data_IF_271881078877
#
_entry.id   IF_271881078877
#
_cell.length_a   1.000
_cell.length_b   1.000
_cell.length_c   1.000
_cell.angle_alpha   90.00
_cell.angle_beta   90.00
_cell.angle_gamma   90.00
#
_symmetry.space_group_name_H-M   'P 1'
#
loop_
_entity.id
_entity.type
_entity.pdbx_description
1 polymer ?
#
# COMPACT_ATOMS: atom_id res chain seq x y z
N UNK A 1 -4.40 11.66 13.21
CA UNK A 1 -3.75 13.17 13.97
C UNK A 1 -2.42 13.37 14.25
N UNK A 2 -1.98 12.82 15.32
CA UNK A 2 -0.77 13.13 15.94
C UNK A 2 0.44 12.45 16.02
N UNK A 3 0.29 11.32 15.24
CA UNK A 3 1.26 11.07 14.23
C UNK A 3 2.39 12.02 13.30
N UNK A 4 1.33 13.24 13.05
CA UNK A 4 1.54 14.00 11.94
C UNK A 4 2.23 15.55 12.71
N UNK A 5 2.31 15.60 13.92
CA UNK A 5 2.12 16.41 14.36
C UNK A 5 3.46 16.96 14.40
N UNK A 6 4.85 15.77 14.40
CA UNK A 6 5.96 16.20 14.40
C UNK A 6 6.64 16.17 12.90
N UNK A 7 6.59 17.35 12.42
CA UNK A 7 7.34 17.49 10.94
C UNK A 7 9.10 16.97 10.78
N UNK A 8 9.16 16.15 10.26
CA UNK A 8 10.37 15.63 10.09
C UNK A 8 11.23 17.20 9.49
N UNK A 9 12.45 17.02 10.21
CA UNK A 9 13.38 18.04 9.28
C UNK A 9 13.59 17.28 7.87
N UNK A 10 13.89 18.63 6.99
CA UNK A 10 14.21 18.42 5.20
C UNK A 10 15.39 18.09 5.38
N UNK A 11 15.81 17.13 5.17
CA UNK A 11 17.26 16.74 4.68
C UNK A 11 17.31 17.25 3.13
N UNK A 12 16.55 17.21 2.08
CA UNK A 12 16.84 17.68 0.93
C UNK A 12 15.69 18.68 0.05
N UNK A 13 16.40 19.06 -0.89
CA UNK A 13 15.46 20.23 -1.47
C UNK A 13 14.62 19.17 -2.31
N UNK A 14 13.23 19.86 -2.28
CA UNK A 14 12.19 19.23 -3.12
C UNK A 14 12.19 18.75 -4.85
N UNK A 15 11.99 17.48 -4.99
CA UNK A 15 12.16 17.46 -6.37
C UNK A 15 13.66 17.07 -6.78
N UNK A 16 14.60 17.09 -5.70
CA UNK A 16 16.54 16.64 -6.28
C UNK A 16 16.51 15.19 -5.94
N UNK A 17 16.02 14.44 -5.10
CA UNK A 17 16.34 13.37 -4.49
C UNK A 17 14.84 12.29 -3.98
N UNK A 18 14.39 10.97 -4.60
CA UNK A 18 13.56 10.48 -3.94
C UNK A 18 13.94 9.51 -2.57
N UNK A 19 13.13 9.51 -1.45
CA UNK A 19 13.44 8.88 -0.35
C UNK A 19 11.98 8.63 0.12
N UNK A 20 11.94 6.98 0.48
CA UNK A 20 10.90 6.21 1.33
C UNK A 20 10.55 7.17 2.05
N UNK A 21 9.59 7.24 2.44
CA UNK A 21 8.62 7.84 3.66
C UNK A 21 7.68 7.49 4.33
N UNK A 22 7.71 6.70 5.59
CA UNK A 22 5.91 6.47 6.12
C UNK A 22 5.54 8.07 6.14
N UNK A 23 5.85 8.77 6.77
CA UNK A 23 5.34 10.48 7.14
C UNK A 23 4.86 10.84 6.20
N UNK A 24 5.36 10.80 4.86
CA UNK A 24 4.78 11.01 3.10
C UNK A 24 3.30 10.14 2.91
N UNK A 25 3.56 8.82 3.71
CA UNK A 25 2.32 7.84 3.01
C UNK A 25 1.15 8.10 4.21
N UNK A 26 1.73 8.58 5.43
CA UNK A 26 0.63 9.12 6.62
C UNK A 26 -0.03 10.58 6.15
N UNK A 27 1.01 10.94 5.43
CA UNK A 27 0.29 12.36 4.73
C UNK A 27 -0.93 12.57 4.09
N UNK A 28 -0.30 11.46 2.61
CA UNK A 28 -1.09 11.26 1.52
C UNK A 28 -2.13 10.70 2.54
N UNK A 29 -2.44 10.01 3.55
CA UNK A 29 -3.71 9.65 4.14
C UNK A 29 -4.62 10.33 4.57
N UNK A 30 -4.15 11.73 5.34
CA UNK A 30 -4.89 12.36 6.09
C UNK A 30 -5.81 13.05 5.10
N UNK A 31 -4.58 13.55 3.95
CA UNK A 31 -5.09 14.53 2.85
C UNK A 31 -6.52 13.61 2.70
N UNK A 32 -6.44 12.21 1.94
CA UNK A 32 -7.13 12.06 1.42
C UNK A 32 -9.09 11.74 2.32
N UNK A 33 -8.63 11.88 3.90
CA UNK A 33 -9.27 12.06 5.11
C UNK A 33 -10.37 13.68 4.89
N UNK A 34 -9.12 14.59 4.90
CA UNK A 34 -9.96 15.72 4.75
C UNK A 34 -10.77 16.17 3.78
N UNK A 35 -10.01 15.66 2.45
CA UNK A 35 -10.87 15.86 1.23
C UNK A 35 -12.09 15.12 1.41
N UNK A 36 -11.82 13.90 1.50
CA UNK A 36 -13.55 13.34 1.43
C UNK A 36 -14.48 13.13 2.15
N UNK A 37 -13.89 14.03 3.50
CA UNK A 37 -14.08 14.02 4.54
C UNK A 37 -14.98 12.58 5.70
N UNK A 38 -14.58 11.47 4.92
CA UNK A 38 -14.40 10.08 5.99
C UNK A 38 -13.42 9.67 6.08
N UNK A 39 -13.13 8.94 7.32
CA UNK A 39 -12.17 8.68 7.87
C UNK A 39 -11.01 7.68 6.88
N UNK A 40 -9.86 7.13 7.20
CA UNK A 40 -8.61 6.56 5.92
C UNK A 40 -9.17 5.35 5.79
N UNK A 41 -9.46 4.74 7.11
CA UNK A 41 -9.75 3.15 6.85
C UNK A 41 -10.93 2.67 6.24
N UNK A 42 -12.01 3.72 6.59
CA UNK A 42 -13.36 3.66 6.01
C UNK A 42 -13.29 4.30 4.65
N UNK A 43 -12.46 4.61 4.02
CA UNK A 43 -12.77 5.62 2.80
C UNK A 43 -12.33 4.44 1.92
N UNK A 44 -11.13 3.81 2.71
CA UNK A 44 -10.35 2.28 1.37
C UNK A 44 -11.15 1.28 1.56
N UNK A 45 -11.85 1.20 2.55
CA UNK A 45 -12.97 -0.19 2.69
C UNK A 45 -14.04 0.19 2.08
N UNK A 46 -14.77 1.17 1.70
CA UNK A 46 -15.87 1.69 1.28
C UNK A 46 -15.54 1.88 -0.53
N UNK A 47 -14.58 2.56 -1.00
CA UNK A 47 -13.79 3.04 -2.43
C UNK A 47 -13.11 1.62 -2.91
N UNK A 48 -11.98 1.10 -2.51
CA UNK A 48 -11.46 0.09 -2.90
C UNK A 48 -12.07 -1.50 -2.66
N UNK A 49 -11.67 -2.09 -1.50
CA UNK A 49 -11.75 -2.93 -0.66
C UNK A 49 -13.25 -3.94 -1.14
N UNK A 50 -14.33 -3.36 -0.79
CA UNK A 50 -15.77 -3.97 -0.85
C UNK A 50 -16.49 -3.60 -2.13
N UNK A 51 -15.53 -2.71 -3.30
CA UNK A 51 -16.29 -2.71 -4.42
C UNK A 51 -15.12 -3.46 -4.91
N UNK A 52 -14.14 -4.21 -4.89
CA UNK A 52 -13.67 -4.95 -5.54
C UNK A 52 -13.51 -6.59 -5.22
N UNK A 53 -14.83 -7.04 -3.97
CA UNK A 53 -14.97 -7.91 -3.08
C UNK A 53 -14.06 -8.16 -2.62
N UNK A 54 -13.10 -7.77 -1.47
CA UNK A 54 -11.57 -8.30 -1.34
C UNK A 54 -12.50 -8.36 0.04
N UNK A 55 -12.90 -9.52 0.55
CA UNK A 55 -13.52 -9.91 1.57
C UNK A 55 -12.78 -10.41 2.69
N UNK A 56 -11.05 -10.87 2.44
CA UNK A 56 -10.00 -11.10 3.42
C UNK A 56 -9.37 -10.42 3.54
N UNK A 57 -9.57 -8.64 3.09
CA UNK A 57 -8.45 -7.74 3.50
C UNK A 57 -9.01 -6.68 4.32
N UNK A 58 -8.34 -5.94 5.20
CA UNK A 58 -8.74 -4.93 5.85
C UNK A 58 -7.26 -4.14 6.03
N UNK A 59 -7.53 -2.52 6.41
CA UNK A 59 -6.66 -1.92 6.83
C UNK A 59 -6.72 -1.23 7.87
N UNK A 60 -7.50 -2.38 9.33
CA UNK A 60 -7.90 -1.77 10.68
C UNK A 60 -6.85 -2.95 11.40
N UNK A 61 -5.77 -2.82 12.03
CA UNK A 61 -5.24 -3.53 12.90
C UNK A 61 -6.10 -4.55 14.55
N UNK A 62 -7.33 -3.78 14.55
CA UNK A 62 -7.81 -4.39 15.10
C UNK A 62 -9.00 -5.26 14.00
N UNK A 63 -8.29 -6.34 14.03
CA UNK A 63 -9.04 -7.62 12.61
C UNK A 63 -10.22 -8.14 13.65
N UNK A 64 -11.47 -8.21 13.00
CA UNK A 64 -12.43 -8.43 13.55
C UNK A 64 -11.93 -9.96 13.64
N UNK A 65 -13.20 -10.73 14.45
CA UNK A 65 -13.06 -12.16 15.04
C UNK A 65 -12.86 -13.28 13.71
N UNK A 66 -13.51 -13.15 12.67
CA UNK A 66 -13.37 -13.91 11.35
C UNK A 66 -12.34 -14.09 10.77
N UNK A 67 -11.38 -12.90 9.94
CA UNK A 67 -10.29 -12.18 10.16
C UNK A 67 -9.45 -12.81 10.79
N UNK A 68 -9.26 -12.58 12.13
CA UNK A 68 -8.30 -13.25 13.24
C UNK A 68 -8.08 -14.64 13.46
N UNK A 69 -8.91 -15.64 12.82
CA UNK A 69 -9.21 -16.94 12.73
C UNK A 69 -8.59 -17.28 11.76
N UNK A 70 -8.41 -16.51 10.42
CA UNK A 70 -7.97 -16.90 9.13
C UNK A 70 -6.41 -16.32 8.95
N UNK A 71 -5.96 -15.61 10.07
CA UNK A 71 -4.84 -15.00 9.84
C UNK A 71 -3.66 -15.93 10.50
N UNK A 72 -2.88 -16.13 9.27
CA UNK A 72 -1.66 -16.90 9.06
C UNK A 72 -0.42 -16.46 9.96
N UNK A 73 0.30 -17.24 11.10
CA UNK A 73 1.33 -17.56 11.95
C UNK A 73 2.19 -17.33 10.98
N UNK A 74 3.50 -16.21 11.63
CA UNK A 74 4.82 -15.87 10.94
C UNK A 74 5.82 -16.92 11.86
N UNK A 75 7.06 -17.49 11.35
CA UNK A 75 8.07 -17.95 12.00
C UNK A 75 9.19 -17.69 11.42
N UNK A 76 10.19 -17.62 12.59
CA UNK A 76 11.48 -18.00 12.48
C UNK A 76 12.12 -19.21 12.26
N UNK A 77 13.01 -19.34 11.21
CA UNK A 77 13.78 -20.32 11.18
C UNK A 77 14.93 -20.06 11.77
N UNK A 78 15.70 -20.87 13.18
CA UNK A 78 16.74 -20.94 13.82
C UNK A 78 17.11 -22.06 14.58
N UNK A 79 18.19 -22.36 13.99
CA UNK A 79 18.77 -23.52 14.57
C UNK A 79 18.02 -24.79 14.49
N UNK A 80 17.46 -25.22 13.63
CA UNK A 80 17.03 -26.53 12.63
C UNK A 80 14.92 -26.67 13.58
N UNK A 81 14.70 -25.53 13.91
CA UNK A 81 13.48 -25.39 14.13
C UNK A 81 13.00 -24.13 13.74
N UNK A 82 11.12 -23.99 13.76
CA UNK A 82 10.46 -23.20 13.36
C UNK A 82 10.10 -22.18 14.93
N UNK A 83 10.54 -20.78 15.00
CA UNK A 83 9.77 -20.42 16.33
C UNK A 83 9.04 -19.41 16.00
N UNK A 84 7.99 -19.63 16.88
CA UNK A 84 7.03 -18.76 16.17
C UNK A 84 7.08 -17.19 16.78
N UNK A 85 6.32 -16.42 15.35
CA UNK A 85 6.39 -14.65 15.53
C UNK A 85 5.66 -14.59 16.05
N UNK A 86 5.23 -14.21 17.40
CA UNK A 86 4.38 -13.44 18.39
C UNK A 86 4.81 -12.63 19.15
N UNK A 87 4.40 -11.29 19.30
CA UNK A 87 2.95 -10.82 19.29
C UNK A 87 2.77 -10.46 17.43
N UNK A 88 1.74 -10.21 17.01
CA UNK A 88 1.21 -9.65 15.87
C UNK A 88 2.00 -8.34 15.78
N UNK A 89 2.43 -7.65 14.77
CA UNK A 89 2.82 -6.01 14.69
C UNK A 89 2.03 -5.34 14.61
N UNK A 90 1.77 -4.59 15.45
CA UNK A 90 0.53 -2.84 15.25
C UNK A 90 1.15 -2.24 14.91
N UNK A 91 0.77 -2.26 13.02
CA UNK A 91 1.45 -0.29 12.75
C UNK A 91 0.27 0.99 13.14
N UNK A 92 0.84 1.97 13.84
CA UNK A 92 -0.06 2.55 14.41
C UNK A 92 -0.32 3.87 13.57
N UNK A 93 -0.22 3.90 12.25
CA UNK A 93 -0.49 4.20 10.89
C UNK A 93 -1.01 3.86 10.07
N UNK A 94 -2.26 3.88 9.79
CA UNK A 94 -2.71 2.85 9.07
C UNK A 94 -2.60 3.23 7.28
N UNK A 95 -1.78 4.56 6.30
CA UNK A 95 -1.63 4.56 5.44
C UNK A 95 -0.38 4.04 5.24
N UNK A 96 0.55 3.67 5.99
CA UNK A 96 1.97 3.54 6.18
C UNK A 96 2.18 2.13 6.07
N UNK A 97 1.36 0.56 5.88
CA UNK A 97 1.09 -0.17 6.42
C UNK A 97 0.45 -1.04 6.97
N UNK A 98 -0.67 -0.48 7.18
CA UNK A 98 -1.51 -1.37 8.29
C UNK A 98 -2.33 -2.51 7.52
N UNK A 99 -2.33 -2.83 6.37
CA UNK A 99 -3.43 -3.58 5.63
C UNK A 99 -3.01 -4.98 6.21
N UNK A 100 -3.67 -5.72 6.08
CA UNK A 100 -3.96 -7.37 6.03
C UNK A 100 -4.29 -7.88 4.84
N UNK A 101 -4.04 -9.00 4.21
CA UNK A 101 -4.38 -9.51 3.09
C UNK A 101 -4.91 -10.42 2.74
N UNK A 102 -5.35 -11.08 1.88
CA UNK A 102 -5.00 -12.82 1.04
C UNK A 102 -4.45 -12.68 -0.16
N UNK A 103 -3.49 -13.27 -0.68
CA UNK A 103 -3.20 -13.44 -2.48
C UNK A 103 -4.25 -13.41 -3.23
N UNK A 104 -5.13 -13.89 -2.75
CA UNK A 104 -6.48 -13.94 -3.60
C UNK A 104 -7.14 -12.29 -3.76
N UNK A 105 -7.29 -11.87 -2.85
CA UNK A 105 -7.80 -10.17 -3.06
C UNK A 105 -6.62 -9.54 -3.29
N UNK A 106 -5.64 -9.97 -3.25
CA UNK A 106 -4.41 -9.17 -3.72
C UNK A 106 -4.06 -9.34 -5.30
N UNK A 107 -4.84 -10.63 -6.01
CA UNK A 107 -4.90 -10.58 -7.42
C UNK A 107 -5.61 -9.86 -8.21
N UNK A 108 -7.05 -9.46 -6.99
CA UNK A 108 -8.31 -8.64 -7.46
C UNK A 108 -7.72 -7.12 -7.86
N UNK A 109 -6.93 -7.21 -6.77
CA UNK A 109 -6.52 -5.56 -6.87
C UNK A 109 -5.27 -5.18 -7.82
N UNK A 110 -4.48 -6.16 -8.36
CA UNK A 110 -3.83 -6.16 -9.40
C UNK A 110 -4.35 -6.37 -10.26
N UNK A 111 -5.50 -6.95 -10.95
CA UNK A 111 -5.94 -7.03 -11.63
C UNK A 111 -6.40 -5.77 -12.52
N UNK A 112 -7.08 -5.31 -11.49
CA UNK A 112 -7.76 -3.70 -11.45
C UNK A 112 -6.53 -2.67 -11.89
N UNK A 113 -5.37 -2.85 -11.35
CA UNK A 113 -4.44 -1.45 -11.88
C UNK A 113 -3.89 -2.52 -13.35
N UNK A 114 -3.87 -3.28 -13.68
CA UNK A 114 -3.20 -3.65 -15.25
C UNK A 114 -4.58 -3.33 -15.96
N UNK A 115 -5.71 -3.56 -15.58
CA UNK A 115 -7.19 -2.79 -16.55
C UNK A 115 -7.29 -1.50 -16.00
N UNK A 116 -6.14 -0.77 -16.19
CA UNK A 116 -6.18 0.85 -15.75
C UNK A 116 -7.83 1.39 -15.12
N UNK A 117 -7.93 0.63 -13.64
CA UNK A 117 -8.84 0.83 -12.42
C UNK A 117 -10.01 0.25 -12.64
N UNK A 118 -10.06 -1.04 -13.39
CA UNK A 118 -11.19 -1.45 -13.55
C UNK A 118 -10.80 -3.16 -13.20
N UNK A 119 -12.08 -3.99 -12.43
CA UNK A 119 -11.76 -4.99 -12.20
C UNK A 119 -13.49 -5.53 -12.53
N UNK A 120 -13.67 -7.04 -13.30
CA UNK A 120 -15.05 -7.65 -13.85
C UNK A 120 -15.45 -5.90 -14.27
N UNK A 121 -17.03 -5.86 -14.00
CA UNK A 121 -17.28 -4.42 -14.17
C UNK A 121 -17.35 -2.87 -13.48
N UNK A 122 -16.65 -3.08 -12.38
CA UNK A 122 -16.00 -2.49 -11.20
C UNK A 122 -15.07 -1.82 -11.21
N UNK A 123 -15.14 0.06 -11.38
CA UNK A 123 -14.02 0.53 -11.38
C UNK A 123 -14.17 1.76 -10.21
N UNK A 124 -12.60 1.52 -9.83
CA UNK A 124 -12.44 2.08 -9.08
C UNK A 124 -11.24 3.53 -9.34
N UNK A 125 -10.87 3.87 -10.37
CA UNK A 125 -10.20 4.85 -10.22
C UNK A 125 -10.62 4.86 -11.94
N UNK A 126 -10.38 6.22 -12.92
CA UNK A 126 -10.53 6.16 -14.03
C UNK A 126 -9.01 5.83 -15.15
N UNK A 127 -9.45 5.53 -16.11
CA UNK A 127 -8.10 5.00 -17.09
C UNK A 127 -6.96 6.38 -17.19
N UNK A 128 -7.38 7.60 -17.02
CA UNK A 128 -6.71 8.65 -16.76
C UNK A 128 -5.89 8.67 -15.75
N UNK A 129 -6.62 8.57 -14.28
CA UNK A 129 -6.15 8.73 -13.44
C UNK A 129 -4.91 6.98 -12.89
N UNK A 130 -5.35 6.12 -13.29
CA UNK A 130 -4.49 4.78 -13.42
C UNK A 130 -3.63 4.95 -13.79
N UNK A 131 -3.55 5.42 -15.31
CA UNK A 131 -2.17 5.40 -16.04
C UNK A 131 -1.37 6.77 -15.54
N UNK A 132 -1.72 7.95 -14.85
CA UNK A 132 -1.44 8.76 -14.47
C UNK A 132 -0.52 8.20 -13.10
N UNK A 133 -1.08 7.38 -12.25
CA UNK A 133 -0.20 6.69 -11.14
C UNK A 133 0.94 5.58 -11.32
N UNK A 134 0.83 4.85 -13.00
CA UNK A 134 1.42 4.07 -13.36
C UNK A 134 2.53 4.45 -14.26
N UNK A 135 2.79 6.24 -14.25
CA UNK A 135 3.95 6.70 -15.46
C UNK A 135 5.09 6.53 -13.95
N UNK A 136 6.41 7.03 -14.38
CA UNK A 136 7.35 7.11 -13.71
C UNK A 136 7.34 9.03 -13.44
N UNK A 137 7.35 9.50 -12.45
CA UNK A 137 6.95 10.89 -12.03
C UNK A 137 8.67 11.48 -11.84
N UNK A 138 9.46 10.25 -11.35
CA UNK A 138 10.77 10.80 -10.67
C UNK A 138 11.67 9.78 -10.59
N UNK A 139 13.38 10.05 -11.72
CA UNK A 139 14.01 9.07 -11.41
C UNK A 139 15.60 9.77 -11.42
N UNK A 140 16.51 9.34 -10.92
CA UNK A 140 17.46 9.88 -10.30
C UNK A 140 18.38 9.71 -11.76
N UNK A 141 18.13 9.12 -12.59
CA UNK A 141 19.13 8.25 -13.76
C UNK A 141 18.04 7.60 -14.58
N UNK A 142 18.47 7.66 -16.16
CA UNK A 142 17.43 7.34 -16.79
C UNK A 142 17.61 5.41 -17.10
N UNK A 143 19.02 5.21 -16.56
CA UNK A 143 18.87 3.63 -16.02
C UNK A 143 18.87 3.35 -14.79
N UNK A 144 18.24 3.66 -13.99
CA UNK A 144 18.03 3.38 -12.78
C UNK A 144 16.40 3.52 -12.53
N UNK A 145 16.28 2.69 -12.03
CA UNK A 145 14.36 2.60 -11.74
C UNK A 145 13.90 3.44 -10.94
N UNK A 146 12.34 3.74 -11.44
CA UNK A 146 11.77 5.16 -11.45
C UNK A 146 10.53 5.34 -10.25
N UNK A 147 10.55 6.31 -9.80
CA UNK A 147 9.34 5.88 -8.50
C UNK A 147 7.64 6.49 -9.56
N UNK A 148 6.77 5.98 -9.37
CA UNK A 148 5.66 6.53 -9.52
C UNK A 148 4.50 7.04 -8.67
N UNK A 149 3.59 6.88 -8.47
CA UNK A 149 2.55 7.07 -7.84
C UNK A 149 2.49 6.37 -6.93
N UNK A 150 2.12 5.63 -5.50
CA UNK A 150 2.50 4.66 -4.81
C UNK A 150 3.10 3.11 -4.85
N UNK A 151 3.79 3.60 -5.78
CA UNK A 151 4.33 2.36 -6.51
C UNK A 151 6.02 2.47 -7.02
N UNK A 152 6.83 1.42 -6.90
CA UNK A 152 8.05 2.10 -7.43
C UNK A 152 8.05 1.03 -8.76
N UNK A 153 8.98 1.85 -9.96
CA UNK A 153 9.30 1.02 -11.23
C UNK A 153 10.48 -0.25 -11.06
N UNK A 154 10.41 -1.62 -11.63
CA UNK A 154 11.16 -2.09 -12.10
C UNK A 154 11.40 -2.86 -13.27
N UNK A 155 12.44 -3.04 -13.43
CA UNK A 155 12.78 -3.57 -15.14
C UNK A 155 13.44 -5.25 -14.58
N UNK A 156 12.83 -6.36 -14.94
CA UNK A 156 13.52 -7.37 -14.92
C UNK A 156 13.04 -8.54 -15.68
N UNK A 157 14.13 -8.52 -17.12
CA UNK A 157 14.34 -9.28 -18.03
C UNK A 157 13.61 -8.72 -19.15
N UNK A 158 13.72 -7.02 -18.92
CA UNK A 158 13.40 -6.57 -20.17
C UNK A 158 11.79 -6.08 -20.21
N UNK A 159 11.02 -6.68 -19.30
CA UNK A 159 9.74 -6.28 -18.53
C UNK A 159 9.70 -5.01 -17.28
N UNK A 160 8.82 -4.20 -17.98
CA UNK A 160 8.70 -3.57 -17.55
C UNK A 160 7.51 -3.45 -16.07
N UNK A 161 7.47 -3.75 -14.85
CA UNK A 161 6.67 -3.83 -13.75
C UNK A 161 6.61 -2.60 -13.17
N UNK A 162 5.36 -2.74 -12.07
CA UNK A 162 5.41 -1.47 -11.05
C UNK A 162 5.08 -2.60 -10.03
N UNK A 163 4.85 -2.21 -8.61
CA UNK A 163 4.92 -2.76 -7.27
C UNK A 163 5.60 -2.15 -5.68
N UNK A 164 4.99 -2.44 -4.66
CA UNK A 164 5.62 -1.98 -3.77
C UNK A 164 5.96 -2.91 -3.24
N UNK A 165 7.04 -3.01 -2.12
CA UNK A 165 7.40 -3.94 -1.11
C UNK A 165 6.74 -4.05 -0.05
N UNK A 166 6.39 -4.91 1.41
CA UNK A 166 6.09 -4.49 2.22
C UNK A 166 7.45 -5.62 3.58
N UNK A 167 7.70 -4.66 4.27
CA UNK A 167 8.77 -5.24 5.28
C UNK A 167 8.08 -4.76 6.84
N UNK A 168 7.80 -6.04 7.40
CA UNK A 168 7.55 -5.97 8.93
C UNK A 168 7.71 -7.34 9.63
#
# INVERSE_FOLDING_TARGET
GEALMEIPERVFEPGKFSAYSNYGAALAGYIAEEVSGTEFSDYVEQNIIEKLGMSSTTVRQTLSPDLRERMSSGYYYSDGENESLTPFEIITVPPAGSMTSSAEDMAKFTIANLQMGEFEDVRILSEETASLMQRVHFQHDPRLNGVCYGFYEMNKNGVRLIGHGGDT
#
